data_IF_167701062265
#
_entry.id   IF_167701062265
#
_cell.length_a   1.000
_cell.length_b   1.000
_cell.length_c   1.000
_cell.angle_alpha   90.00
_cell.angle_beta   90.00
_cell.angle_gamma   90.00
#
_symmetry.space_group_name_H-M   'P 1'
#
loop_
_entity.id
_entity.type
_entity.pdbx_description
1 polymer ?
#
# COMPACT_ATOMS: atom_id res chain seq x y z
N UNK A 1 -58.33 20.31 7.90
CA UNK A 1 -57.27 19.33 7.31
C UNK A 1 -56.70 18.85 6.48
N UNK A 2 -55.48 19.02 6.41
CA UNK A 2 -54.66 18.44 5.03
C UNK A 2 -53.37 19.11 5.54
N UNK A 3 -52.17 18.61 6.67
CA UNK A 3 -50.84 18.98 6.75
C UNK A 3 -49.99 18.17 5.48
N UNK A 4 -49.77 18.49 4.20
CA UNK A 4 -49.10 17.90 3.35
C UNK A 4 -47.54 17.84 4.14
N UNK A 5 -47.61 16.63 4.30
CA UNK A 5 -46.11 15.85 4.65
C UNK A 5 -44.89 15.45 3.71
N UNK A 6 -44.06 16.63 3.46
CA UNK A 6 -43.36 17.11 2.62
C UNK A 6 -42.25 15.52 2.65
N UNK A 7 -42.37 14.92 1.44
CA UNK A 7 -41.67 13.68 1.25
C UNK A 7 -39.77 13.50 1.23
N UNK A 8 -39.45 14.68 1.95
CA UNK A 8 -38.09 15.12 2.04
C UNK A 8 -36.99 14.71 3.19
N UNK A 9 -38.40 14.69 4.47
CA UNK A 9 -37.71 14.68 5.49
C UNK A 9 -37.39 13.69 6.29
N UNK A 10 -36.20 12.70 5.82
CA UNK A 10 -35.32 11.51 6.11
C UNK A 10 -33.75 11.39 5.26
N UNK A 11 -33.71 12.89 5.02
CA UNK A 11 -32.06 13.04 4.85
C UNK A 11 -31.26 12.30 6.56
N UNK A 12 -30.61 11.37 6.36
CA UNK A 12 -29.45 10.48 7.46
C UNK A 12 -28.80 11.83 8.04
N UNK A 13 -28.64 12.54 9.02
CA UNK A 13 -27.98 13.69 9.08
C UNK A 13 -26.47 13.51 8.54
N UNK A 14 -26.16 14.27 7.42
CA UNK A 14 -24.73 14.29 6.91
C UNK A 14 -23.79 14.39 8.01
N UNK A 15 -23.66 13.97 9.13
CA UNK A 15 -22.46 13.80 10.07
C UNK A 15 -21.67 13.54 9.49
N UNK A 16 -20.93 14.13 8.25
CA UNK A 16 -20.21 13.00 7.28
C UNK A 16 -18.90 13.21 7.87
N UNK A 17 -18.02 12.56 8.76
CA UNK A 17 -16.91 11.99 9.35
C UNK A 17 -16.85 10.69 8.58
N UNK A 18 -16.37 10.84 7.33
CA UNK A 18 -15.68 9.68 6.71
C UNK A 18 -15.03 9.38 7.62
N UNK A 19 -15.17 7.90 8.15
CA UNK A 19 -14.23 6.86 8.53
C UNK A 19 -13.14 6.67 7.70
N UNK A 20 -12.23 7.23 7.72
CA UNK A 20 -10.90 6.56 7.05
C UNK A 20 -10.33 5.06 7.33
N UNK A 21 -10.40 4.47 6.38
CA UNK A 21 -10.32 2.84 7.04
C UNK A 21 -9.34 2.28 7.05
N UNK A 22 -8.05 3.34 7.88
CA UNK A 22 -6.81 3.47 7.25
C UNK A 22 -6.22 1.50 8.11
N UNK A 23 -6.68 1.16 8.41
CA UNK A 23 -6.61 -0.33 9.09
C UNK A 23 -6.63 -1.31 8.03
N UNK A 24 -7.94 -1.36 7.34
CA UNK A 24 -8.11 -1.77 5.96
C UNK A 24 -7.18 -1.51 4.54
N UNK A 25 -6.89 -0.30 4.79
CA UNK A 25 -6.36 -0.09 3.66
C UNK A 25 -4.82 -0.62 3.71
N UNK A 26 -4.29 -0.58 5.17
CA UNK A 26 -2.74 -0.99 5.63
C UNK A 26 -2.63 -2.59 5.48
N UNK A 27 -3.64 -3.02 5.73
CA UNK A 27 -3.86 -4.62 5.89
C UNK A 27 -4.02 -4.99 4.02
N UNK A 28 -4.83 -4.58 2.90
CA UNK A 28 -4.88 -4.20 1.94
C UNK A 28 -3.87 -4.42 0.79
N UNK A 29 -3.01 -2.85 1.17
CA UNK A 29 -1.57 -3.08 0.84
C UNK A 29 -0.91 -3.98 1.37
N UNK A 30 -0.75 -4.03 2.09
CA UNK A 30 0.59 -5.26 2.78
C UNK A 30 0.33 -6.55 2.39
N UNK A 31 -1.05 -6.89 2.12
CA UNK A 31 -1.33 -8.45 1.07
C UNK A 31 -1.18 -8.33 -0.38
N UNK A 32 -1.74 -7.22 -1.28
CA UNK A 32 -1.30 -7.11 -2.40
C UNK A 32 -0.06 -7.09 -2.34
N UNK A 33 1.16 -6.05 -1.72
CA UNK A 33 2.90 -6.25 -1.78
C UNK A 33 2.68 -7.68 -1.00
N UNK A 34 2.78 -8.45 -0.81
CA UNK A 34 3.01 -9.87 -0.39
C UNK A 34 2.42 -10.77 -1.60
N UNK A 35 1.74 -10.72 -2.10
CA UNK A 35 1.43 -11.29 -3.57
C UNK A 35 2.05 -11.30 -4.87
N UNK A 36 2.23 -9.81 -4.98
CA UNK A 36 3.18 -9.23 -5.48
C UNK A 36 4.78 -9.60 -5.96
N UNK A 37 5.29 -9.75 -4.62
CA UNK A 37 6.21 -10.49 -4.55
C UNK A 37 7.08 -11.75 -4.52
N UNK A 38 5.90 -12.38 -4.01
CA UNK A 38 5.46 -13.65 -4.57
C UNK A 38 5.35 -14.43 -6.18
N UNK A 39 4.65 -13.16 -6.44
CA UNK A 39 4.52 -13.64 -8.37
C UNK A 39 5.93 -13.27 -8.94
N UNK A 40 6.74 -12.02 -8.30
CA UNK A 40 7.98 -11.93 -9.22
C UNK A 40 9.01 -12.35 -8.72
N UNK A 41 8.97 -13.16 -7.90
CA UNK A 41 9.79 -14.19 -7.07
C UNK A 41 9.74 -15.83 -8.05
N UNK A 42 8.36 -15.91 -8.41
CA UNK A 42 8.01 -16.88 -9.59
C UNK A 42 8.70 -16.80 -10.71
N UNK A 43 8.16 -15.36 -11.19
CA UNK A 43 8.61 -15.08 -12.53
C UNK A 43 10.05 -15.12 -12.95
N UNK A 44 10.83 -14.44 -12.10
CA UNK A 44 12.29 -14.32 -11.44
C UNK A 44 12.94 -16.26 -12.22
N UNK A 45 12.14 -17.07 -11.31
CA UNK A 45 12.84 -18.25 -11.15
C UNK A 45 12.65 -18.87 -12.14
N UNK A 46 10.99 -18.77 -12.97
CA UNK A 46 10.85 -19.40 -14.18
C UNK A 46 11.80 -18.81 -15.30
N UNK A 47 12.15 -17.66 -15.25
CA UNK A 47 13.24 -16.91 -16.35
C UNK A 47 15.02 -17.65 -15.92
N UNK A 48 15.12 -17.68 -14.61
CA UNK A 48 16.31 -18.37 -15.21
C UNK A 48 16.61 -19.44 -15.09
N UNK A 49 15.03 -20.56 -14.78
CA UNK A 49 15.40 -21.71 -15.87
C UNK A 49 14.97 -21.75 -17.35
N UNK A 50 14.83 -20.62 -17.75
CA UNK A 50 14.87 -20.50 -19.16
C UNK A 50 15.91 -20.06 -19.93
N UNK A 51 16.98 -19.64 -19.33
CA UNK A 51 18.36 -18.90 -19.60
C UNK A 51 18.17 -17.63 -19.85
N UNK A 52 16.83 -16.98 -19.36
CA UNK A 52 16.34 -15.66 -19.60
C UNK A 52 16.71 -14.57 -19.21
N UNK A 53 18.35 -13.79 -19.08
CA UNK A 53 18.37 -13.10 -17.91
C UNK A 53 18.46 -11.71 -18.01
N UNK A 54 17.45 -10.83 -19.26
CA UNK A 54 16.67 -10.01 -19.16
C UNK A 54 15.44 -9.99 -18.25
N UNK A 55 14.83 -10.69 -18.50
CA UNK A 55 13.25 -11.16 -17.93
C UNK A 55 13.87 -11.22 -16.08
N UNK A 56 14.87 -12.16 -15.95
CA UNK A 56 15.49 -12.10 -14.34
C UNK A 56 15.69 -10.80 -13.44
N UNK A 57 16.46 -10.30 -14.47
CA UNK A 57 17.14 -8.81 -14.29
C UNK A 57 15.75 -7.85 -13.93
N UNK A 58 15.14 -7.80 -14.62
CA UNK A 58 13.47 -6.94 -14.46
C UNK A 58 12.62 -7.57 -13.68
N UNK A 59 13.04 -8.95 -13.36
CA UNK A 59 11.97 -9.33 -12.12
C UNK A 59 12.92 -8.64 -10.41
N UNK A 60 14.38 -8.86 -10.73
CA UNK A 60 15.12 -8.66 -9.62
C UNK A 60 15.12 -6.69 -9.14
N UNK A 61 14.80 -6.15 -10.37
CA UNK A 61 14.90 -4.80 -10.31
C UNK A 61 13.21 -4.25 -9.65
N UNK A 62 12.12 -5.04 -9.59
CA UNK A 62 10.83 -4.34 -9.58
C UNK A 62 10.50 -5.54 -8.27
N UNK A 63 11.54 -6.48 -7.80
CA UNK A 63 11.31 -7.15 -6.17
C UNK A 63 12.07 -6.10 -5.71
N UNK A 64 13.46 -5.20 -5.76
CA UNK A 64 13.72 -4.43 -4.83
C UNK A 64 13.05 -2.66 -4.72
N UNK A 65 12.21 -2.61 -5.89
CA UNK A 65 11.15 -1.44 -5.74
C UNK A 65 10.39 -2.09 -4.92
N UNK A 66 9.93 -3.22 -5.12
CA UNK A 66 8.41 -3.69 -3.70
C UNK A 66 8.85 -3.75 -2.51
N UNK A 67 10.47 -3.45 -2.18
CA UNK A 67 11.35 -3.80 -0.81
C UNK A 67 10.81 -2.52 -0.56
N UNK A 68 11.58 -1.16 -1.09
CA UNK A 68 11.37 -0.08 -0.91
C UNK A 68 9.96 0.16 -0.45
N UNK A 69 8.94 -0.14 -0.75
CA UNK A 69 7.47 -0.06 -0.75
C UNK A 69 7.46 -0.72 0.54
N UNK A 70 7.49 -1.78 0.80
CA UNK A 70 7.18 -3.00 1.56
C UNK A 70 8.17 -2.43 3.29
N UNK A 71 8.90 -1.19 3.32
CA UNK A 71 9.59 -0.14 4.13
C UNK A 71 8.65 0.68 4.96
N UNK A 72 7.87 0.93 4.00
CA UNK A 72 6.91 1.95 4.05
C UNK A 72 5.62 1.59 4.74
N UNK A 73 5.14 0.40 4.29
CA UNK A 73 3.99 0.01 4.42
C UNK A 73 3.66 -1.22 5.42
N UNK A 74 5.04 -1.50 5.39
CA UNK A 74 5.13 -3.39 6.51
C UNK A 74 6.63 -3.39 7.07
N UNK A 75 6.83 -2.26 7.52
CA UNK A 75 7.99 -1.69 8.05
C UNK A 75 8.58 -3.11 8.90
N UNK A 76 7.75 -3.55 10.02
CA UNK A 76 8.17 -5.01 10.72
C UNK A 76 8.26 -6.07 9.90
N UNK A 77 7.65 -6.50 9.13
CA UNK A 77 7.91 -7.51 7.85
C UNK A 77 9.29 -6.98 7.01
N UNK A 78 9.62 -5.84 6.58
CA UNK A 78 10.60 -5.93 6.00
C UNK A 78 11.70 -5.72 7.46
N UNK A 79 11.69 -5.50 8.36
CA UNK A 79 12.90 -5.64 9.16
C UNK A 79 13.33 -7.25 9.87
N UNK A 80 11.99 -8.09 9.55
CA UNK A 80 12.46 -9.14 10.18
C UNK A 80 13.05 -10.10 8.72
N UNK A 81 12.77 -9.60 7.21
CA UNK A 81 13.07 -10.18 6.16
C UNK A 81 14.62 -9.89 6.33
N UNK A 82 14.77 -8.62 6.36
CA UNK A 82 16.47 -7.69 6.45
C UNK A 82 17.38 -8.48 7.44
N UNK A 83 16.61 -8.56 8.10
CA UNK A 83 17.09 -9.66 9.65
C UNK A 83 17.78 -11.15 9.23
N UNK A 84 16.54 -11.34 8.95
CA UNK A 84 17.21 -12.86 8.52
C UNK A 84 17.99 -12.89 7.71
N UNK A 85 18.53 -12.38 6.34
CA UNK A 85 19.73 -12.13 5.10
C UNK A 85 20.64 -11.80 5.97
N UNK A 86 20.58 -10.76 6.77
CA UNK A 86 21.71 -10.68 7.30
C UNK A 86 21.80 -10.12 8.98
N UNK A 87 21.72 -11.15 9.34
CA UNK A 87 22.01 -10.90 11.02
C UNK A 87 22.61 -9.05 11.43
N UNK A 88 23.43 -8.94 10.42
CA UNK A 88 24.56 -8.02 11.14
C UNK A 88 24.01 -6.70 10.38
N UNK A 89 23.15 -6.72 9.69
CA UNK A 89 22.19 -5.61 9.21
C UNK A 89 22.32 -4.40 9.89
N UNK A 90 21.93 -4.97 11.16
CA UNK A 90 22.04 -3.51 12.25
C UNK A 90 23.37 -2.89 12.53
N UNK A 91 23.95 -3.48 12.63
CA UNK A 91 25.76 -3.21 13.00
C UNK A 91 26.31 -2.30 11.68
N UNK A 92 25.44 -2.11 10.93
CA UNK A 92 25.84 -1.52 9.30
C UNK A 92 25.73 -0.28 9.68
N UNK A 93 26.21 1.22 9.60
CA UNK A 93 26.29 2.22 9.46
C UNK A 93 24.54 2.79 8.90
N UNK A 94 23.81 2.90 9.62
CA UNK A 94 22.36 3.47 9.26
C UNK A 94 22.13 4.83 8.82
N UNK A 95 21.81 5.51 7.80
CA UNK A 95 21.61 6.87 8.37
C UNK A 95 20.79 7.17 9.26
N UNK A 96 21.01 8.99 10.05
CA UNK A 96 20.36 9.08 10.43
C UNK A 96 18.86 9.51 10.72
N UNK A 97 17.90 9.42 9.34
CA UNK A 97 16.91 9.64 8.84
C UNK A 97 16.49 7.84 9.15
N UNK A 98 16.95 7.03 9.18
CA UNK A 98 16.56 5.35 9.17
C UNK A 98 16.86 5.35 10.73
N UNK A 99 17.26 5.63 11.70
CA UNK A 99 17.08 5.08 13.09
C UNK A 99 16.15 5.94 13.86
N UNK A 100 16.12 7.27 12.95
CA UNK A 100 14.70 8.38 13.28
C UNK A 100 13.49 7.82 13.17
N UNK A 101 13.60 6.94 12.16
CA UNK A 101 12.53 6.52 11.67
C UNK A 101 11.87 5.23 13.14
N UNK A 102 13.16 4.48 12.65
CA UNK A 102 12.53 3.21 13.79
C UNK A 102 12.22 3.21 15.25
N UNK A 103 12.61 4.41 15.42
CA UNK A 103 11.96 5.33 17.34
C UNK A 103 10.32 5.80 16.95
N UNK A 104 9.89 6.09 16.03
CA UNK A 104 8.52 6.18 15.34
C UNK A 104 8.05 4.86 15.40
N UNK A 105 6.65 5.63 16.21
CA UNK A 105 5.80 3.89 16.77
C UNK A 105 5.18 3.88 14.91
N UNK A 106 5.07 2.42 14.81
CA UNK A 106 5.00 1.94 13.57
C UNK A 106 3.64 2.22 13.05
N UNK A 107 2.80 2.10 13.66
CA UNK A 107 1.41 2.59 13.11
C UNK A 107 1.41 4.14 12.98
N UNK A 108 2.10 4.93 13.41
CA UNK A 108 2.07 6.22 13.01
C UNK A 108 2.69 6.66 11.90
N UNK A 109 4.43 5.82 11.68
CA UNK A 109 5.01 5.74 10.97
C UNK A 109 4.20 5.27 9.37
N UNK A 110 3.56 3.87 9.59
CA UNK A 110 2.72 3.61 8.95
C UNK A 110 1.54 4.62 8.23
N UNK A 111 0.92 5.08 8.76
CA UNK A 111 -0.05 5.90 8.24
C UNK A 111 0.51 7.14 7.66
N UNK A 112 1.44 7.78 8.33
CA UNK A 112 2.14 8.95 7.60
C UNK A 112 2.61 8.35 6.29
N UNK A 113 3.31 7.55 5.85
CA UNK A 113 3.67 7.24 4.98
C UNK A 113 2.37 6.48 3.66
N UNK A 114 1.74 5.75 3.76
CA UNK A 114 0.30 5.62 3.11
C UNK A 114 0.05 6.73 2.86
N UNK A 115 -0.12 7.51 3.67
CA UNK A 115 -0.98 9.50 3.21
C UNK A 115 0.31 9.95 2.35
N UNK A 116 1.54 9.98 2.58
CA UNK A 116 2.46 10.13 1.34
C UNK A 116 2.82 9.43 0.43
N UNK A 117 2.49 8.32 0.17
CA UNK A 117 2.98 7.23 -0.90
C UNK A 117 3.56 7.98 -1.61
N UNK A 118 2.74 8.98 -2.72
CA UNK A 118 2.91 9.26 -3.92
C UNK A 118 4.28 10.64 -3.95
N UNK A 119 5.10 10.21 -2.98
CA UNK A 119 6.34 10.81 -2.47
C UNK A 119 7.18 10.15 -2.81
N UNK A 120 7.05 8.46 -3.20
CA UNK A 120 7.77 7.73 -3.30
C UNK A 120 7.61 7.42 -4.84
N UNK A 121 8.56 7.72 -5.85
CA UNK A 121 8.76 7.92 -7.27
C UNK A 121 8.49 6.30 -7.78
N UNK A 122 8.59 5.24 -7.08
CA UNK A 122 8.20 3.52 -7.05
C UNK A 122 6.88 3.36 -6.72
N UNK A 123 6.56 4.16 -5.88
CA UNK A 123 4.74 3.94 -5.50
C UNK A 123 4.21 3.33 -6.54
N UNK A 124 3.65 4.39 -7.34
CA UNK A 124 2.89 4.76 -8.19
C UNK A 124 2.75 3.13 -9.23
N UNK A 125 4.48 2.70 -9.74
CA UNK A 125 4.36 1.33 -10.72
C UNK A 125 3.98 0.14 -9.40
N UNK A 126 4.69 0.06 -8.46
CA UNK A 126 4.52 -1.27 -7.46
C UNK A 126 3.19 -1.17 -7.20
N UNK A 127 2.32 -0.10 -7.17
CA UNK A 127 1.32 -0.66 -6.13
C UNK A 127 0.08 -0.54 -7.46
N UNK A 128 0.52 0.28 -8.24
CA UNK A 128 -0.74 -0.28 -9.58
C UNK A 128 -0.38 -1.31 -10.47
N UNK A 129 0.83 -2.28 -10.47
CA UNK A 129 1.14 -3.44 -10.98
C UNK A 129 0.42 -4.43 -9.62
N UNK A 130 0.56 -4.55 -8.11
CA UNK A 130 0.06 -5.20 -7.33
C UNK A 130 -1.68 -5.18 -7.13
N UNK A 131 -1.97 -4.12 -7.66
CA UNK A 131 -3.62 -4.12 -8.17
C UNK A 131 -3.94 -4.80 -8.75
N UNK A 132 -3.32 -4.52 -9.97
CA UNK A 132 -3.70 -5.03 -11.30
C UNK A 132 -3.39 -6.65 -11.05
N UNK A 133 -2.42 -7.19 -10.45
CA UNK A 133 -2.02 -8.23 -10.50
C UNK A 133 -3.64 -9.04 -9.07
N UNK A 134 -4.20 -7.89 -8.08
CA UNK A 134 -5.12 -8.67 -7.39
C UNK A 134 -5.83 -8.67 -7.89
N UNK A 135 -6.47 -7.83 -8.68
CA UNK A 135 -7.54 -7.77 -9.73
C UNK A 135 -7.91 -9.13 -10.50
N UNK A 136 -6.71 -9.63 -11.47
CA UNK A 136 -6.16 -10.23 -12.14
C UNK A 136 -6.53 -11.69 -11.42
N UNK A 137 -5.99 -11.79 -10.15
CA UNK A 137 -5.92 -13.28 -9.60
C UNK A 137 -6.99 -13.66 -8.93
N UNK A 138 -8.36 -12.58 -8.84
CA UNK A 138 -9.66 -13.03 -7.84
C UNK A 138 -10.73 -13.78 -8.79
N UNK A 139 -10.46 -13.84 -10.06
CA UNK A 139 -11.57 -14.51 -11.02
C UNK A 139 -12.90 -13.82 -10.73
N UNK A 140 -13.83 -14.63 -11.52
CA UNK A 140 -15.22 -14.16 -11.56
C UNK A 140 -15.75 -13.44 -10.10
N UNK A 141 -16.66 -12.11 -10.12
CA UNK A 141 -17.74 -11.91 -8.56
C UNK A 141 -18.80 -12.64 -8.98
N UNK A 142 -18.52 -14.07 -7.89
CA UNK A 142 -19.68 -14.99 -7.52
C UNK A 142 -20.83 -14.24 -7.04
N UNK A 143 -20.40 -13.09 -6.46
CA UNK A 143 -21.29 -11.69 -5.44
C UNK A 143 -20.99 -10.38 -5.65
N UNK A 144 -21.71 -9.79 -6.38
CA UNK A 144 -20.83 -8.23 -6.56
C UNK A 144 -20.81 -7.55 -5.57
N UNK A 145 -21.73 -8.19 -3.99
CA UNK A 145 -21.67 -6.82 -2.83
C UNK A 145 -20.21 -7.17 -2.46
N UNK A 146 -19.46 -8.34 -2.46
CA UNK A 146 -18.34 -8.43 -1.30
C UNK A 146 -16.97 -7.81 -2.25
N UNK A 147 -17.17 -7.21 -2.99
CA UNK A 147 -16.15 -7.00 -3.79
C UNK A 147 -15.70 -5.62 -4.06
N UNK A 148 -16.86 -4.65 -3.40
CA UNK A 148 -17.42 -3.31 -3.77
C UNK A 148 -16.27 -2.49 -2.93
N UNK A 149 -16.20 -3.12 -2.20
CA UNK A 149 -15.57 -2.56 -0.54
C UNK A 149 -13.86 -2.68 -1.20
N UNK A 150 -13.46 -4.12 -0.89
CA UNK A 150 -11.99 -4.32 -1.62
C UNK A 150 -11.69 -3.42 -2.92
N UNK A 151 -12.59 -3.10 -3.54
CA UNK A 151 -12.44 -2.02 -5.14
C UNK A 151 -12.28 -0.97 -4.77
N UNK A 152 -13.07 -0.56 -3.91
CA UNK A 152 -13.10 0.85 -3.44
C UNK A 152 -11.30 1.36 -2.64
N UNK A 153 -10.93 -0.03 -1.56
CA UNK A 153 -10.05 0.25 -0.97
C UNK A 153 -8.78 -0.05 -1.70
N UNK A 154 -9.09 -0.46 -3.15
CA UNK A 154 -7.52 -0.77 -4.25
C UNK A 154 -7.51 0.34 -5.06
N UNK A 155 -8.87 1.04 -5.59
CA UNK A 155 -8.73 2.55 -6.19
C UNK A 155 -8.01 3.77 -5.46
N UNK A 156 -8.26 3.67 -4.07
CA UNK A 156 -7.90 4.45 -3.21
C UNK A 156 -6.64 4.16 -2.92
N UNK A 157 -5.72 2.70 -2.51
CA UNK A 157 -4.39 2.58 -3.02
C UNK A 157 -3.87 3.24 -4.11
N UNK A 158 -4.43 2.99 -4.83
CA UNK A 158 -3.87 3.20 -6.59
C UNK A 158 -3.61 5.25 -6.41
N UNK A 159 -5.05 5.63 -6.05
CA UNK A 159 -5.17 7.22 -5.58
C UNK A 159 -3.91 7.68 -4.71
N UNK A 160 -3.35 6.97 -3.70
CA UNK A 160 -2.80 7.08 -2.98
C UNK A 160 -1.27 7.02 -3.10
N UNK A 161 -0.75 6.12 -4.18
CA UNK A 161 0.35 5.64 -5.07
C UNK A 161 0.64 6.83 -5.89
N UNK A 162 -0.22 7.96 -6.56
CA UNK A 162 0.46 8.83 -8.08
C UNK A 162 1.31 9.98 -7.24
N UNK A 163 1.89 10.54 -7.50
CA UNK A 163 3.24 11.31 -7.86
C UNK A 163 1.89 13.01 -7.52
N UNK A 164 0.90 13.23 -8.25
CA UNK A 164 0.20 14.32 -8.26
C UNK A 164 -0.63 14.65 -7.03
N UNK A 165 -0.78 13.57 -6.21
CA UNK A 165 -1.22 13.55 -4.81
C UNK A 165 -0.30 13.08 -3.52
N UNK A 166 0.58 13.70 -3.64
CA UNK A 166 1.66 13.96 -2.37
C UNK A 166 1.23 15.35 -2.19
N UNK A 167 1.15 15.67 -1.33
CA UNK A 167 1.04 16.51 -0.10
C UNK A 167 -0.80 17.09 -0.63
N UNK A 168 -1.78 16.07 -1.03
CA UNK A 168 -3.48 16.37 -0.32
C UNK A 168 -3.15 16.02 1.08
N UNK A 169 -2.70 15.14 1.45
CA UNK A 169 -2.91 15.19 2.89
C UNK A 169 -1.99 15.48 3.88
N UNK A 170 -1.65 16.64 3.93
CA UNK A 170 -1.05 17.39 5.09
C UNK A 170 -0.76 16.35 6.79
N UNK A 171 0.17 15.72 6.77
CA UNK A 171 0.25 15.78 8.23
C UNK A 171 0.39 17.32 8.69
N UNK A 172 -1.02 17.43 9.70
CA UNK A 172 -0.95 18.23 10.64
C UNK A 172 0.87 18.35 11.48
N UNK A 173 1.56 18.48 10.86
CA UNK A 173 2.72 19.35 11.94
C UNK A 173 2.01 20.47 12.92
N UNK A 174 2.17 20.15 14.03
CA UNK A 174 1.54 21.05 14.89
C UNK A 174 2.54 22.47 14.35
N UNK A 175 1.68 23.47 14.52
CA UNK A 175 1.87 24.91 14.50
C UNK A 175 2.27 25.09 16.17
N UNK A 176 3.68 25.11 16.49
CA UNK A 176 3.71 25.77 17.69
C UNK A 176 3.84 26.81 17.42
#
# INVERSE_FOLDING_TARGET
>A
MTHSSDPLSTAAPLTGTLRYPLKALVELGRQILLNYQAHLTDQGAAAGAKNDEEAKWEASQKLQDVRDITWLLDRDRWINEETAKSPDFWAIKRTETEKKALEEPIEKYTQKWLLMMGVNEKAQDVICEAVKLRREKRGDPLVEARWTDEDALLDFLEFLAKPQHSGLFRTLQGTE
#
